data_IF_368409868790
#
_entry.id   IF_368409868790
#
_cell.length_a   1.000
_cell.length_b   1.000
_cell.length_c   1.000
_cell.angle_alpha   90.00
_cell.angle_beta   90.00
_cell.angle_gamma   90.00
#
_symmetry.space_group_name_H-M   'P 1'
#
loop_
_entity.id
_entity.type
_entity.pdbx_description
1 polymer ?
#
# COMPACT_ATOMS: atom_id res chain seq x y z
N UNK A 1 8.46 -11.46 -21.91
CA UNK A 1 8.61 -12.24 -22.47
C UNK A 1 9.99 -12.38 -22.95
N UNK A 2 10.81 -11.43 -23.70
CA UNK A 2 12.08 -11.71 -23.88
C UNK A 2 13.15 -12.36 -23.39
N UNK A 3 12.77 -12.50 -21.92
CA UNK A 3 13.85 -13.06 -20.99
C UNK A 3 13.66 -14.03 -21.17
N UNK A 4 13.14 -15.09 -21.00
CA UNK A 4 12.06 -16.53 -21.18
C UNK A 4 12.90 -17.19 -22.17
N UNK A 5 12.16 -15.90 -23.25
CA UNK A 5 12.91 -16.62 -25.08
C UNK A 5 14.32 -16.62 -25.12
N UNK A 6 15.12 -15.97 -24.04
CA UNK A 6 16.39 -15.76 -24.54
C UNK A 6 17.04 -16.68 -23.78
N UNK A 7 15.92 -17.22 -22.31
CA UNK A 7 16.60 -18.69 -21.90
C UNK A 7 16.82 -19.71 -22.70
N UNK A 8 15.63 -20.14 -22.87
CA UNK A 8 14.44 -20.55 -23.90
C UNK A 8 16.22 -21.37 -24.96
N UNK A 9 16.09 -20.17 -25.75
CA UNK A 9 17.01 -20.62 -26.68
C UNK A 9 18.48 -21.02 -26.25
N UNK A 10 18.53 -20.02 -25.17
CA UNK A 10 19.98 -20.72 -24.80
C UNK A 10 19.93 -21.93 -24.23
N UNK A 11 18.30 -22.61 -23.49
CA UNK A 11 18.54 -24.60 -22.95
C UNK A 11 18.56 -25.10 -23.73
N UNK A 12 17.68 -24.74 -25.13
CA UNK A 12 17.75 -25.45 -26.21
C UNK A 12 18.95 -25.58 -26.76
N UNK A 13 19.70 -24.81 -27.39
CA UNK A 13 20.95 -25.01 -28.14
C UNK A 13 21.84 -25.57 -27.09
N UNK A 14 21.66 -25.97 -25.89
CA UNK A 14 22.87 -26.66 -24.72
C UNK A 14 22.12 -28.36 -24.72
N UNK A 15 21.16 -28.10 -24.59
CA UNK A 15 20.59 -29.43 -24.47
C UNK A 15 19.41 -30.29 -25.87
N UNK A 16 18.69 -29.63 -26.56
CA UNK A 16 18.00 -29.94 -27.56
C UNK A 16 18.47 -29.18 -28.94
N UNK A 17 19.19 -28.91 -29.78
CA UNK A 17 19.34 -27.87 -30.67
C UNK A 17 18.42 -28.43 -31.85
N UNK A 18 18.09 -29.52 -32.44
CA UNK A 18 16.46 -29.67 -33.36
C UNK A 18 15.31 -29.17 -32.70
N UNK A 19 15.20 -28.84 -31.37
CA UNK A 19 13.94 -28.51 -31.52
C UNK A 19 14.35 -26.71 -31.19
N UNK A 20 15.50 -26.25 -31.59
CA UNK A 20 15.78 -25.07 -31.26
C UNK A 20 15.09 -23.91 -33.31
N UNK A 21 14.70 -24.78 -33.97
CA UNK A 21 14.42 -24.75 -35.22
C UNK A 21 13.00 -24.32 -34.97
N UNK A 22 11.91 -25.31 -34.21
CA UNK A 22 10.82 -25.84 -34.02
C UNK A 22 10.61 -24.40 -32.90
N UNK A 23 11.03 -24.25 -31.85
CA UNK A 23 11.27 -23.02 -31.02
C UNK A 23 11.30 -21.17 -31.77
N UNK A 24 11.89 -21.09 -32.78
CA UNK A 24 12.19 -20.13 -33.29
C UNK A 24 11.09 -19.83 -34.69
N UNK A 25 9.79 -20.68 -34.78
CA UNK A 25 8.97 -20.77 -35.90
C UNK A 25 7.96 -19.87 -35.28
N UNK A 26 7.83 -18.74 -36.32
CA UNK A 26 6.68 -18.00 -35.61
C UNK A 26 5.63 -18.16 -34.91
N UNK A 27 5.22 -19.45 -35.39
CA UNK A 27 3.58 -19.81 -35.23
C UNK A 27 3.62 -20.51 -33.98
N UNK A 28 5.21 -21.07 -33.29
CA UNK A 28 5.18 -21.44 -31.94
C UNK A 28 5.37 -20.72 -31.09
N UNK A 29 6.24 -19.27 -31.53
CA UNK A 29 6.38 -18.15 -30.82
C UNK A 29 4.87 -17.18 -30.58
N UNK A 30 4.21 -17.14 -31.59
CA UNK A 30 2.92 -16.78 -31.34
C UNK A 30 1.90 -17.60 -30.34
N UNK A 31 2.04 -18.94 -30.13
CA UNK A 31 1.31 -19.78 -29.28
C UNK A 31 1.70 -20.01 -28.23
N UNK A 32 2.99 -19.79 -28.10
CA UNK A 32 3.57 -19.67 -26.55
C UNK A 32 3.58 -18.28 -26.18
N UNK A 33 3.14 -16.64 -26.87
CA UNK A 33 2.65 -15.80 -25.86
C UNK A 33 1.22 -15.59 -25.74
N UNK A 34 0.16 -16.25 -26.60
CA UNK A 34 -0.87 -16.77 -26.16
C UNK A 34 -1.66 -16.94 -25.28
N UNK A 35 -0.91 -18.32 -24.51
CA UNK A 35 -0.41 -19.03 -23.44
C UNK A 35 -0.11 -18.15 -22.12
N UNK A 36 0.62 -16.96 -22.41
CA UNK A 36 0.77 -15.93 -21.30
C UNK A 36 -0.12 -14.75 -21.24
N UNK A 37 -1.43 -14.25 -22.54
CA UNK A 37 -2.05 -13.29 -22.38
C UNK A 37 -3.81 -14.08 -22.20
N UNK A 38 -3.82 -15.39 -22.35
CA UNK A 38 -4.89 -15.89 -21.61
C UNK A 38 -5.00 -16.28 -20.54
N UNK A 39 -4.31 -16.38 -19.31
CA UNK A 39 -4.40 -15.80 -18.18
C UNK A 39 -5.41 -14.79 -17.46
N UNK A 40 -4.85 -13.30 -18.08
CA UNK A 40 -5.56 -12.18 -17.71
C UNK A 40 -6.65 -11.85 -17.94
N UNK A 41 -7.38 -12.81 -18.57
CA UNK A 41 -8.84 -12.35 -19.30
C UNK A 41 -9.87 -13.51 -18.63
N UNK A 42 -9.81 -14.19 -17.50
CA UNK A 42 -10.55 -15.20 -16.65
C UNK A 42 -10.57 -13.35 -16.08
N UNK A 43 -11.76 -12.66 -15.90
CA UNK A 43 -12.51 -12.11 -15.41
C UNK A 43 -13.21 -13.39 -14.30
N UNK A 44 -12.26 -12.66 -13.18
CA UNK A 44 -13.09 -13.20 -11.91
C UNK A 44 -14.32 -13.06 -11.74
N UNK A 45 -15.22 -13.80 -12.27
CA UNK A 45 -16.54 -13.82 -12.10
C UNK A 45 -17.29 -14.00 -11.10
N UNK A 46 -16.72 -13.51 -9.90
CA UNK A 46 -16.80 -13.07 -9.04
C UNK A 46 -18.07 -11.71 -8.97
N UNK A 47 -19.01 -11.69 -8.48
CA UNK A 47 -19.88 -10.48 -8.26
C UNK A 47 -19.55 -10.06 -7.14
N UNK A 48 -18.25 -9.08 -6.76
CA UNK A 48 -17.65 -8.39 -5.80
C UNK A 48 -17.87 -6.53 -6.93
N UNK A 49 -18.65 -6.26 -5.87
CA UNK A 49 -18.66 -4.27 -6.46
C UNK A 49 -17.36 -3.95 -6.56
N UNK A 50 -17.23 -3.46 -7.90
CA UNK A 50 -15.85 -2.24 -7.64
C UNK A 50 -15.59 -1.69 -6.57
N UNK A 51 -14.63 -1.37 -6.31
CA UNK A 51 -14.07 -0.47 -5.04
C UNK A 51 -14.56 1.18 -4.97
N UNK A 52 -15.14 1.68 -4.19
CA UNK A 52 -15.50 3.22 -4.21
C UNK A 52 -14.58 3.80 -4.79
N UNK A 53 -14.88 5.21 -5.77
CA UNK A 53 -14.20 5.70 -6.24
C UNK A 53 -13.98 7.24 -5.47
N UNK A 54 -12.54 7.55 -4.98
CA UNK A 54 -12.10 8.82 -4.42
C UNK A 54 -12.65 9.82 -5.18
N UNK A 55 -12.57 11.00 -4.37
CA UNK A 55 -12.47 12.55 -4.88
C UNK A 55 -11.85 12.64 -6.15
N UNK A 56 -10.62 12.11 -6.07
CA UNK A 56 -9.60 12.21 -6.89
C UNK A 56 -9.55 10.94 -7.92
N UNK A 57 -10.35 10.12 -8.13
CA UNK A 57 -10.49 9.57 -9.29
C UNK A 57 -11.82 10.03 -10.38
N UNK A 58 -12.71 10.88 -9.53
CA UNK A 58 -13.62 11.31 -10.27
C UNK A 58 -12.91 12.43 -10.57
N UNK A 59 -12.53 13.53 -10.36
CA UNK A 59 -11.38 14.61 -10.80
C UNK A 59 -10.85 14.23 -12.14
N UNK A 60 -9.92 13.05 -11.63
CA UNK A 60 -9.57 12.72 -12.95
C UNK A 60 -9.72 12.61 -14.25
N UNK A 61 -11.16 11.01 -13.98
CA UNK A 61 -12.16 11.11 -15.47
C UNK A 61 -12.83 12.17 -15.77
N UNK A 62 -12.44 13.18 -15.32
CA UNK A 62 -13.59 14.39 -15.70
C UNK A 62 -12.16 15.15 -16.67
N UNK A 63 -11.05 16.02 -15.92
CA UNK A 63 -10.41 16.68 -15.96
C UNK A 63 -9.16 15.52 -17.30
N UNK A 64 -8.62 14.18 -17.34
CA UNK A 64 -8.49 13.65 -18.66
C UNK A 64 -8.49 14.10 -19.32
N UNK A 65 -9.96 13.90 -19.71
CA UNK A 65 -10.38 14.11 -20.72
C UNK A 65 -10.67 15.37 -21.61
N UNK A 66 -10.69 16.56 -20.70
CA UNK A 66 -9.88 17.76 -21.19
C UNK A 66 -8.78 17.99 -21.73
N UNK A 67 -7.83 17.78 -20.99
CA UNK A 67 -6.39 17.78 -21.17
C UNK A 67 -6.15 17.55 -22.10
N UNK A 68 -6.32 15.75 -22.54
CA UNK A 68 -6.09 14.96 -23.78
C UNK A 68 -7.12 15.80 -25.07
N UNK A 69 -7.82 16.54 -24.89
CA UNK A 69 -8.90 17.40 -25.89
C UNK A 69 -7.60 18.52 -26.30
N UNK A 70 -7.18 19.42 -25.04
CA UNK A 70 -6.76 20.30 -25.09
C UNK A 70 -5.18 19.97 -25.72
N UNK A 71 -4.49 19.10 -25.35
CA UNK A 71 -3.60 18.36 -25.80
C UNK A 71 -2.99 17.25 -25.83
N UNK A 72 -3.64 17.20 -27.28
CA UNK A 72 -3.77 15.31 -27.85
C UNK A 72 -2.57 15.11 -27.89
N UNK A 73 -1.60 15.99 -27.75
CA UNK A 73 -0.10 15.40 -28.39
C UNK A 73 0.79 15.00 -26.79
N UNK A 74 0.44 15.20 -26.02
CA UNK A 74 0.94 14.71 -24.81
C UNK A 74 1.05 13.70 -24.47
N UNK A 75 2.28 13.20 -23.88
CA UNK A 75 2.30 11.61 -23.47
C UNK A 75 1.58 11.69 -21.88
N UNK A 76 1.07 10.25 -22.00
CA UNK A 76 0.20 9.72 -20.75
C UNK A 76 0.61 10.00 -19.45
N UNK A 77 2.22 10.09 -19.53
CA UNK A 77 2.87 10.78 -18.18
C UNK A 77 2.82 12.35 -17.59
N UNK A 78 2.77 12.98 -18.81
CA UNK A 78 2.69 14.32 -18.79
C UNK A 78 1.60 14.80 -18.18
N UNK A 79 0.33 13.95 -19.06
CA UNK A 79 -1.06 14.35 -18.64
C UNK A 79 -1.10 13.45 -16.99
N UNK A 80 -0.94 12.54 -16.27
CA UNK A 80 -1.00 12.27 -15.45
C UNK A 80 -0.12 13.79 -13.98
N UNK A 81 0.76 14.05 -14.49
CA UNK A 81 1.92 15.19 -13.62
C UNK A 81 1.14 16.47 -13.57
N UNK A 82 0.27 16.43 -14.91
CA UNK A 82 -0.76 18.40 -14.93
C UNK A 82 -1.77 17.87 -14.04
N UNK A 83 -2.32 16.58 -14.25
CA UNK A 83 -3.47 16.35 -13.29
C UNK A 83 -2.97 16.62 -11.23
N UNK A 84 -1.94 16.18 -11.25
CA UNK A 84 -1.49 16.37 -9.74
C UNK A 84 -1.58 17.53 -9.33
N UNK A 85 -0.93 18.56 -10.53
CA UNK A 85 -0.82 19.38 -10.01
C UNK A 85 -2.15 20.55 -9.88
N UNK A 86 -2.83 20.42 -10.91
CA UNK A 86 -4.22 20.74 -10.86
C UNK A 86 -4.58 20.07 -9.34
N UNK A 87 -4.94 19.18 -9.21
CA UNK A 87 -5.82 18.15 -8.19
C UNK A 87 -5.04 19.38 -6.97
N UNK A 88 -3.81 19.65 -6.58
CA UNK A 88 -3.81 20.44 -5.40
C UNK A 88 -3.71 21.96 -5.57
N UNK A 89 -4.07 22.46 -6.95
CA UNK A 89 -4.32 23.98 -6.80
C UNK A 89 -6.20 23.83 -6.24
N UNK A 90 -7.37 22.42 -7.10
CA UNK A 90 -8.32 22.33 -6.44
C UNK A 90 -8.62 21.56 -5.36
N UNK A 91 -7.63 21.76 -4.90
CA UNK A 91 -7.93 21.45 -2.91
C UNK A 91 -8.33 22.73 -2.18
N UNK A 92 -7.29 23.52 -2.83
CA UNK A 92 -7.74 25.34 -2.21
C UNK A 92 -8.69 26.01 -2.34
N UNK A 93 -9.26 25.06 -3.40
CA UNK A 93 -10.48 26.19 -4.36
C UNK A 93 -12.18 25.16 -3.68
N UNK A 94 -13.29 25.96 -3.95
CA UNK A 94 -14.64 25.45 -2.98
C UNK A 94 -14.87 24.01 -4.36
N UNK A 95 -14.40 24.36 -5.45
CA UNK A 95 -14.63 22.86 -6.37
C UNK A 95 -14.23 21.54 -5.96
N UNK A 96 -13.19 21.63 -4.74
CA UNK A 96 -13.11 20.33 -4.07
C UNK A 96 -14.31 19.68 -3.91
N UNK A 97 -15.09 20.19 -2.89
CA UNK A 97 -16.59 19.75 -2.33
C UNK A 97 -17.26 19.38 -3.47
N UNK A 98 -17.34 19.80 -4.17
CA UNK A 98 -17.76 18.59 -5.36
C UNK A 98 -17.62 17.55 -5.84
N UNK A 99 -16.06 17.05 -5.79
CA UNK A 99 -15.74 15.67 -6.19
C UNK A 99 -15.70 15.08 -4.99
N UNK A 100 -15.65 15.77 -3.34
CA UNK A 100 -16.07 15.01 -1.95
C UNK A 100 -17.22 14.63 -2.14
N UNK A 101 -18.66 15.31 -2.52
CA UNK A 101 -19.72 14.98 -2.62
C UNK A 101 -19.74 14.20 -3.31
N UNK A 102 -19.45 13.53 -4.57
CA UNK A 102 -19.60 12.30 -5.49
C UNK A 102 -18.77 11.30 -4.73
N UNK A 103 -17.34 11.77 -4.15
CA UNK A 103 -16.67 10.11 -3.11
C UNK A 103 -17.68 9.82 -2.38
N UNK A 104 -17.95 10.80 -1.62
CA UNK A 104 -19.06 10.10 -0.75
C UNK A 104 -20.60 9.13 -1.35
N UNK A 105 -20.96 9.86 -1.83
CA UNK A 105 -22.05 9.42 -2.31
C UNK A 105 -21.87 7.40 -3.38
N UNK A 106 -20.42 7.91 -3.96
CA UNK A 106 -19.80 6.42 -4.31
C UNK A 106 -19.46 5.29 -3.15
N UNK A 107 -18.91 5.89 -1.99
CA UNK A 107 -19.07 5.60 -1.23
C UNK A 107 -20.32 4.33 -0.39
N UNK A 108 -21.24 5.69 0.06
CA UNK A 108 -22.53 5.03 0.15
C UNK A 108 -22.72 3.82 -0.99
N UNK A 109 -22.78 3.77 -2.52
CA UNK A 109 -22.98 2.73 -3.46
C UNK A 109 -22.45 1.76 -2.79
N UNK A 110 -21.03 1.68 -2.91
CA UNK A 110 -20.62 0.66 -2.50
C UNK A 110 -20.39 0.15 -1.26
N UNK A 111 -20.96 0.93 -0.16
CA UNK A 111 -21.62 -0.62 0.69
C UNK A 111 -22.94 -1.12 0.50
N UNK A 112 -23.99 -0.01 -0.06
CA UNK A 112 -25.38 -0.97 -0.51
C UNK A 112 -24.67 -2.26 -1.33
N UNK A 113 -23.64 -2.16 -2.57
CA UNK A 113 -23.61 -3.00 -2.56
C UNK A 113 -22.92 -3.72 -2.48
N UNK A 114 -22.22 -3.85 -1.48
CA UNK A 114 -21.15 -5.04 -0.85
C UNK A 114 -22.43 -5.70 0.44
N UNK A 115 -22.97 -4.76 0.78
CA UNK A 115 -24.16 -5.34 1.87
C UNK A 115 -25.46 -6.50 1.08
N UNK A 116 -25.55 -5.68 -0.54
CA UNK A 116 -26.58 -6.62 -0.98
C UNK A 116 -26.13 -8.01 -1.37
N UNK A 117 -24.70 -8.02 -2.02
CA UNK A 117 -24.27 -8.59 -2.58
C UNK A 117 -23.61 -10.07 -2.06
N UNK A 118 -23.58 -10.11 -0.83
CA UNK A 118 -23.75 -11.49 -0.20
C UNK A 118 -23.74 -13.00 -0.91
N UNK A 119 -23.07 -13.83 -1.01
CA UNK A 119 -22.38 -14.93 -0.89
C UNK A 119 -21.19 -14.96 0.21
N UNK A 120 -21.26 -15.47 1.56
CA UNK A 120 -20.54 -15.98 2.49
C UNK A 120 -19.39 -16.20 2.17
N UNK A 121 -18.31 -15.00 3.01
CA UNK A 121 -16.80 -15.66 3.44
C UNK A 121 -15.80 -14.92 2.61
N UNK A 122 -15.33 -13.41 3.06
CA UNK A 122 -14.45 -13.05 3.48
C UNK A 122 -14.43 -12.41 4.52
N UNK A 123 -14.24 -12.40 6.25
CA UNK A 123 -13.45 -11.19 6.55
C UNK A 123 -12.61 -10.21 6.73
N UNK A 124 -12.53 -9.31 5.18
CA UNK A 124 -11.70 -8.29 5.40
C UNK A 124 -12.26 -7.06 6.44
N UNK A 125 -11.46 -7.61 7.54
CA UNK A 125 -10.87 -6.57 8.40
C UNK A 125 -11.31 -4.92 8.20
N UNK A 126 -11.65 -4.25 8.83
CA UNK A 126 -11.85 -2.82 8.82
C UNK A 126 -10.86 -2.13 8.81
N UNK A 127 -10.34 -1.63 7.30
CA UNK A 127 -9.31 -0.89 7.29
C UNK A 127 -9.80 0.36 6.85
N UNK A 128 -9.88 1.39 7.80
CA UNK A 128 -10.28 2.69 7.34
C UNK A 128 -8.29 3.41 6.94
N UNK A 129 -8.70 4.11 6.02
CA UNK A 129 -8.27 5.09 5.31
C UNK A 129 -6.27 4.89 4.82
N UNK A 130 -6.01 4.64 4.37
CA UNK A 130 -4.86 5.44 4.12
C UNK A 130 -4.20 5.68 2.04
N UNK A 131 -4.82 6.58 1.76
CA UNK A 131 -4.49 7.32 0.91
C UNK A 131 -2.61 7.43 0.82
N UNK A 132 -2.62 7.56 -0.31
CA UNK A 132 -1.31 8.01 -1.29
C UNK A 132 0.07 7.14 -0.78
N UNK A 133 0.93 6.37 -1.05
CA UNK A 133 2.21 5.70 -1.28
C UNK A 133 3.54 6.32 -0.75
N UNK A 134 3.18 7.23 0.38
CA UNK A 134 4.47 7.79 1.34
C UNK A 134 4.72 6.95 1.92
N UNK A 135 6.19 6.49 1.86
CA UNK A 135 6.91 5.53 2.64
C UNK A 135 6.61 5.70 4.22
N UNK A 136 6.36 4.59 4.64
CA UNK A 136 5.84 4.73 6.43
C UNK A 136 6.54 5.11 6.94
N UNK A 137 5.85 6.77 7.16
CA UNK A 137 6.96 7.61 7.94
C UNK A 137 7.38 7.18 9.20
N UNK A 138 8.57 6.74 9.71
CA UNK A 138 8.98 5.86 10.98
C UNK A 138 8.90 7.22 12.12
N UNK A 139 7.80 6.36 12.47
CA UNK A 139 7.14 7.35 13.88
C UNK A 139 8.36 7.34 14.81
N UNK A 140 8.53 8.40 15.49
CA UNK A 140 9.48 8.44 16.64
C UNK A 140 9.84 7.46 18.02
N UNK A 141 10.30 7.41 18.28
CA UNK A 141 10.69 6.37 19.91
C UNK A 141 9.33 6.68 20.49
N UNK A 142 8.63 5.94 21.46
CA UNK A 142 7.78 6.14 22.71
C UNK A 142 8.63 6.43 23.60
N UNK A 143 7.70 7.11 24.88
CA UNK A 143 8.31 7.24 26.29
C UNK A 143 8.38 5.59 26.50
N UNK A 144 7.24 4.66 26.41
CA UNK A 144 7.53 3.38 26.47
C UNK A 144 8.31 2.73 25.82
N UNK A 145 8.76 2.78 24.41
CA UNK A 145 10.15 2.08 23.53
C UNK A 145 11.67 2.46 24.40
N UNK A 146 11.60 3.94 25.37
CA UNK A 146 13.02 4.22 25.60
C UNK A 146 12.68 3.36 26.93
N UNK A 147 11.70 2.98 28.01
CA UNK A 147 12.07 2.79 28.63
C UNK A 147 12.06 1.04 29.07
N UNK A 148 11.48 0.50 27.56
CA UNK A 148 11.80 -0.65 27.51
C UNK A 148 13.39 -0.90 26.86
N UNK A 149 13.71 -0.06 26.65
CA UNK A 149 15.47 -0.50 25.93
C UNK A 149 15.98 -0.47 27.27
N UNK A 150 16.06 0.31 28.44
CA UNK A 150 17.06 0.37 29.39
C UNK A 150 16.60 -0.24 30.41
N UNK A 151 15.01 -0.96 30.08
CA UNK A 151 14.55 -1.88 31.42
C UNK A 151 14.68 -3.39 30.92
N UNK A 152 14.67 -3.67 29.55
CA UNK A 152 14.74 -4.86 28.99
C UNK A 152 16.11 -5.86 29.61
N UNK A 153 17.33 -5.39 29.42
CA UNK A 153 18.65 -5.66 29.55
C UNK A 153 18.47 -6.36 31.05
N UNK A 154 17.77 -5.46 32.01
CA UNK A 154 17.70 -5.85 33.75
C UNK A 154 16.57 -7.26 33.89
N UNK A 155 15.57 -6.93 33.23
CA UNK A 155 14.77 -8.15 33.11
C UNK A 155 14.98 -9.20 32.36
N UNK A 156 15.84 -9.39 31.72
CA UNK A 156 17.03 -10.47 30.54
C UNK A 156 17.89 -11.15 31.50
N UNK A 157 18.44 -9.99 32.11
CA UNK A 157 19.24 -10.52 33.47
C UNK A 157 18.63 -10.97 34.36
N UNK A 158 17.91 -10.65 35.32
CA UNK A 158 16.77 -11.13 36.57
C UNK A 158 16.21 -12.69 35.82
N UNK A 159 15.90 -12.35 34.55
CA UNK A 159 15.30 -13.72 34.05
C UNK A 159 15.94 -14.40 32.50
N UNK A 160 16.75 -15.19 32.48
CA UNK A 160 17.69 -15.46 31.27
C UNK A 160 17.17 -16.05 30.41
N UNK A 161 15.95 -17.22 31.03
CA UNK A 161 15.73 -18.19 30.04
C UNK A 161 14.02 -17.77 30.09
N UNK A 162 13.46 -16.57 30.37
CA UNK A 162 12.29 -16.36 30.05
C UNK A 162 12.08 -15.69 28.60
N UNK A 163 11.30 -15.98 27.84
CA UNK A 163 10.50 -15.63 26.52
C UNK A 163 10.50 -14.17 26.53
N UNK A 164 10.81 -13.90 25.06
CA UNK A 164 10.51 -12.34 24.75
C UNK A 164 10.06 -11.58 25.31
N UNK A 165 8.63 -12.92 24.73
CA UNK A 165 7.10 -12.35 25.17
C UNK A 165 6.32 -12.20 26.07
N UNK A 166 7.36 -12.55 27.17
CA UNK A 166 6.88 -12.71 28.53
C UNK A 166 7.61 -11.60 29.38
N UNK A 167 8.86 -11.37 29.11
CA UNK A 167 9.47 -10.27 29.02
C UNK A 167 9.16 -8.93 28.82
N UNK A 168 8.26 -8.84 27.93
CA UNK A 168 7.90 -7.72 27.00
C UNK A 168 6.09 -7.29 27.82
N UNK A 169 5.89 -8.25 28.25
CA UNK A 169 4.49 -8.38 29.43
C UNK A 169 4.71 -7.66 30.54
N UNK A 170 5.70 -8.53 31.46
CA UNK A 170 6.30 -7.56 32.12
C UNK A 170 6.80 -6.23 32.12
N UNK A 171 7.27 -6.04 31.45
CA UNK A 171 7.96 -4.56 31.37
C UNK A 171 6.50 -3.48 31.16
N UNK A 172 5.42 -3.89 29.98
CA UNK A 172 4.18 -3.11 29.97
C UNK A 172 3.62 -3.35 31.29
N UNK A 173 3.64 -4.23 32.14
CA UNK A 173 2.91 -4.23 33.36
C UNK A 173 3.65 -3.05 34.25
N UNK A 174 4.95 -3.27 34.46
CA UNK A 174 5.94 -2.15 35.47
C UNK A 174 5.95 -1.07 34.87
N UNK A 175 5.69 -0.74 33.92
CA UNK A 175 5.37 0.28 32.88
C UNK A 175 3.96 1.39 33.20
N UNK A 176 3.23 0.59 33.76
CA UNK A 176 1.65 1.28 34.11
C UNK A 176 1.57 1.11 35.47
N UNK A 177 2.47 0.59 36.24
CA UNK A 177 2.64 0.82 37.37
C UNK A 177 3.61 1.96 37.87
N UNK A 178 4.85 2.21 37.10
CA UNK A 178 5.28 3.28 37.28
C UNK A 178 4.31 4.62 37.10
N UNK A 179 3.46 5.08 36.36
CA UNK A 179 2.49 6.07 36.36
C UNK A 179 1.87 6.29 37.35
N UNK A 180 1.25 5.19 38.32
CA UNK A 180 0.29 5.08 39.34
C UNK A 180 1.93 5.77 40.21
N UNK A 181 2.70 4.79 40.91
CA UNK A 181 3.52 5.47 41.85
C UNK A 181 5.06 5.91 41.39
N UNK A 182 5.27 6.12 40.23
CA UNK A 182 6.72 6.45 40.32
C UNK A 182 6.31 7.79 39.31
N UNK A 183 5.36 8.98 39.03
CA UNK A 183 5.36 9.62 37.93
C UNK A 183 6.62 10.54 37.44
N UNK A 184 7.52 10.99 38.51
CA UNK A 184 8.52 11.53 37.77
C UNK A 184 9.81 10.77 36.89
N UNK A 185 9.64 9.23 37.31
CA UNK A 185 10.45 8.30 36.60
C UNK A 185 9.67 8.51 35.21
N UNK A 186 8.48 8.40 34.95
CA UNK A 186 7.18 8.52 33.71
C UNK A 186 7.94 9.58 33.01
N UNK A 187 8.02 11.11 33.70
CA UNK A 187 7.94 12.40 33.06
C UNK A 187 9.40 12.22 32.26
N UNK A 188 10.21 11.69 33.38
CA UNK A 188 11.87 11.50 32.78
C UNK A 188 11.88 10.67 31.71
N UNK A 189 11.66 10.08 31.09
CA UNK A 189 11.12 9.02 30.35
C UNK A 189 10.25 10.29 29.12
N UNK A 190 9.15 10.53 29.66
CA UNK A 190 8.48 11.36 28.63
C UNK A 190 9.63 12.68 27.98
N UNK A 191 10.06 12.88 28.52
CA UNK A 191 11.30 14.21 28.60
C UNK A 191 12.02 13.72 27.36
N UNK A 192 12.72 12.32 27.62
CA UNK A 192 13.98 11.85 26.66
C UNK A 192 13.66 11.63 25.06
N UNK A 193 11.90 11.37 25.06
CA UNK A 193 11.71 11.57 23.91
C UNK A 193 11.89 12.66 23.14
N UNK A 194 12.94 12.97 22.44
CA UNK A 194 13.44 14.06 21.64
C UNK A 194 12.13 14.57 20.77
N UNK A 195 11.71 15.93 20.62
CA UNK A 195 10.55 16.27 19.55
C UNK A 195 11.65 15.77 18.07
N UNK A 196 10.48 15.64 17.14
CA UNK A 196 11.11 15.59 15.65
C UNK A 196 11.59 16.90 15.29
N UNK A 197 12.47 17.07 15.88
CA UNK A 197 13.03 18.89 15.33
C UNK A 197 13.05 18.53 13.58
N UNK A 198 12.15 19.00 12.87
CA UNK A 198 12.48 20.27 12.21
C UNK A 198 13.54 20.33 11.19
N UNK A 199 14.49 18.82 10.86
CA UNK A 199 15.35 18.56 9.63
C UNK A 199 14.19 18.54 8.60
N UNK A 200 13.67 19.63 7.45
CA UNK A 200 12.91 19.53 6.51
C UNK A 200 12.93 20.93 5.84
N UNK A 201 14.45 21.82 6.23
CA UNK A 201 14.72 22.71 4.95
C UNK A 201 14.83 22.77 3.74
#
# INVERSE_FOLDING_TARGET
MEHINKYMVSFLLENAPEALEYWNDKENQQNFSEFFTEKSTEKTDTPTPKKAKSAYMFFCTEERQKIKKDKSELKGKEIIKELGNRWKLLKENKDFEKYEKMAKMDKERYSTEMDSNSPVEKKTSKTEKKSEEVKPIKRGKTAYTMFCSDERVKVKSEYPDMKPQEVMRELAARWQKLKDENITEFERYKNLVKPKNEDNE
#
